data_IF_452188828350
#
_entry.id   IF_452188828350
#
_cell.length_a   1.000
_cell.length_b   1.000
_cell.length_c   1.000
_cell.angle_alpha   90.00
_cell.angle_beta   90.00
_cell.angle_gamma   90.00
#
_symmetry.space_group_name_H-M   'P 1'
#
loop_
_entity.id
_entity.type
_entity.pdbx_description
1 polymer ?
#
# COMPACT_ATOMS: atom_id res chain seq x y z
N UNK A 1 -16.30 -11.45 1.46
CA UNK A 1 -17.07 -12.38 1.75
C UNK A 1 -17.11 -13.65 1.96
N UNK A 2 -16.12 -14.72 0.91
CA UNK A 2 -15.61 -15.85 1.42
C UNK A 2 -15.14 -16.23 2.94
N UNK A 3 -14.00 -15.11 3.20
CA UNK A 3 -13.57 -15.08 4.21
C UNK A 3 -14.02 -14.98 5.64
N UNK A 4 -15.49 -13.94 5.07
CA UNK A 4 -16.74 -13.80 6.50
C UNK A 4 -17.31 -15.44 6.66
N UNK A 5 -17.63 -15.55 5.57
CA UNK A 5 -18.02 -16.72 5.38
C UNK A 5 -17.30 -18.44 6.19
N UNK A 6 -15.82 -18.02 5.80
CA UNK A 6 -15.77 -19.48 6.31
C UNK A 6 -15.18 -18.81 7.87
N UNK A 7 -15.20 -17.38 8.42
CA UNK A 7 -15.38 -17.47 9.70
C UNK A 7 -16.52 -17.76 10.35
N UNK A 8 -17.64 -17.29 9.60
CA UNK A 8 -18.95 -18.03 10.51
C UNK A 8 -19.34 -19.19 10.45
N UNK A 9 -18.39 -19.87 9.17
CA UNK A 9 -18.80 -21.24 9.34
C UNK A 9 -17.80 -22.11 10.94
N UNK A 10 -16.93 -21.19 10.50
CA UNK A 10 -15.33 -21.57 11.92
C UNK A 10 -16.16 -21.49 13.15
N UNK A 11 -17.16 -20.34 13.10
CA UNK A 11 -17.22 -20.22 14.68
C UNK A 11 -18.74 -20.62 14.84
N UNK A 12 -19.33 -21.16 13.86
CA UNK A 12 -20.83 -21.94 14.07
C UNK A 12 -20.49 -23.71 14.50
N UNK A 13 -19.45 -24.18 13.93
CA UNK A 13 -18.56 -25.29 14.59
C UNK A 13 -18.47 -25.84 15.97
N UNK A 14 -17.95 -25.04 16.59
CA UNK A 14 -17.50 -25.36 17.75
C UNK A 14 -18.25 -24.65 19.21
N UNK A 15 -19.63 -24.17 19.23
CA UNK A 15 -20.37 -24.12 19.90
C UNK A 15 -21.24 -25.65 20.68
N UNK A 16 -20.08 -25.83 21.46
CA UNK A 16 -20.29 -26.99 22.34
C UNK A 16 -19.89 -25.83 23.79
N UNK A 17 -20.77 -25.45 24.64
CA UNK A 17 -20.48 -24.91 25.83
C UNK A 17 -20.35 -25.28 26.60
N UNK A 18 -19.38 -25.52 27.54
CA UNK A 18 -18.95 -26.04 28.65
C UNK A 18 -19.66 -25.93 30.13
N UNK A 19 -20.45 -27.20 30.60
CA UNK A 19 -21.34 -26.86 31.54
C UNK A 19 -21.05 -26.03 33.09
N UNK A 20 -21.38 -24.66 32.88
CA UNK A 20 -21.50 -24.42 34.22
C UNK A 20 -21.48 -25.28 35.69
N UNK A 21 -20.25 -25.41 36.46
CA UNK A 21 -20.58 -25.64 37.46
C UNK A 21 -21.47 -24.99 38.30
N UNK A 22 -22.39 -25.24 39.22
CA UNK A 22 -23.19 -24.19 39.99
C UNK A 22 -22.50 -24.36 41.29
N UNK A 23 -22.12 -22.84 41.45
CA UNK A 23 -21.69 -22.44 42.76
C UNK A 23 -23.11 -21.44 43.23
N UNK A 24 -23.47 -21.48 44.71
CA UNK A 24 -24.36 -21.29 45.60
C UNK A 24 -24.86 -19.83 45.84
N UNK A 25 -25.95 -18.99 45.61
CA UNK A 25 -25.84 -17.85 45.95
C UNK A 25 -25.61 -17.24 46.86
N UNK A 26 -25.19 -15.79 47.17
CA UNK A 26 -24.79 -14.83 47.86
C UNK A 26 -25.19 -13.57 47.59
N UNK A 27 -26.30 -13.15 47.85
CA UNK A 27 -27.10 -11.98 47.48
C UNK A 27 -26.78 -10.84 46.42
N UNK A 28 -28.05 -10.72 45.31
CA UNK A 28 -27.94 -9.51 45.19
C UNK A 28 -27.55 -8.32 45.99
N UNK A 29 -26.44 -7.45 45.41
CA UNK A 29 -26.34 -6.57 45.29
C UNK A 29 -26.53 -6.24 43.82
N UNK A 30 -27.48 -4.93 44.01
CA UNK A 30 -27.20 -4.21 42.72
C UNK A 30 -26.41 -3.15 42.54
N UNK A 31 -24.82 -3.60 42.13
CA UNK A 31 -24.38 -2.90 41.34
C UNK A 31 -24.33 -2.74 39.95
N UNK A 32 -25.29 -1.61 39.09
CA UNK A 32 -25.07 -1.31 38.16
C UNK A 32 -23.62 -0.59 37.54
N UNK A 33 -23.17 -1.10 37.83
CA UNK A 33 -21.46 -1.09 36.89
C UNK A 33 -21.70 -0.66 35.53
N UNK A 34 -21.63 -0.45 35.32
CA UNK A 34 -21.03 0.73 34.14
C UNK A 34 -20.18 -0.80 33.30
N UNK A 35 -20.78 -1.66 32.46
CA UNK A 35 -20.07 -3.06 32.17
C UNK A 35 -19.17 -2.54 30.64
N UNK A 36 -18.07 -1.87 30.63
CA UNK A 36 -17.35 -1.41 29.85
C UNK A 36 -16.86 -2.62 29.05
N UNK A 37 -17.45 -3.60 28.31
CA UNK A 37 -17.18 -4.57 27.76
C UNK A 37 -17.24 -4.38 26.20
N UNK A 38 -16.21 -5.20 25.93
CA UNK A 38 -16.06 -4.92 24.13
C UNK A 38 -16.16 -5.97 23.68
N UNK A 39 -17.26 -6.66 22.56
CA UNK A 39 -17.48 -7.65 22.19
C UNK A 39 -16.59 -8.05 21.22
N UNK A 40 -16.69 -9.19 20.65
CA UNK A 40 -15.76 -10.09 19.64
C UNK A 40 -16.48 -9.62 18.50
N UNK A 41 -17.39 -8.75 17.98
CA UNK A 41 -18.22 -8.12 17.03
C UNK A 41 -16.99 -6.79 16.79
N UNK A 42 -17.07 -6.23 17.62
CA UNK A 42 -16.37 -4.83 17.93
C UNK A 42 -15.15 -5.00 17.80
N UNK A 43 -14.32 -5.94 18.20
CA UNK A 43 -12.62 -5.99 17.91
C UNK A 43 -12.61 -6.92 16.16
N UNK A 44 -13.82 -7.20 15.51
CA UNK A 44 -13.47 -7.98 14.72
C UNK A 44 -13.68 -7.13 13.60
N UNK A 45 -15.51 -5.90 13.83
CA UNK A 45 -15.07 -4.71 12.88
C UNK A 45 -14.24 -3.57 12.91
N UNK A 46 -13.78 -3.36 14.07
CA UNK A 46 -13.07 -2.38 14.16
C UNK A 46 -11.38 -2.95 14.05
N UNK A 47 -11.29 -4.04 13.28
CA UNK A 47 -9.86 -4.34 12.85
C UNK A 47 -10.00 -4.54 11.52
N UNK A 48 -11.10 -4.95 10.80
CA UNK A 48 -11.49 -5.47 9.53
C UNK A 48 -11.83 -3.87 8.82
N UNK A 49 -12.60 -2.55 9.45
CA UNK A 49 -13.17 -1.38 8.83
C UNK A 49 -11.66 -1.04 9.13
N UNK A 50 -10.83 -0.76 9.36
CA UNK A 50 -9.10 -0.04 9.87
C UNK A 50 -8.21 -0.54 8.72
N UNK A 51 -8.46 -1.59 8.73
CA UNK A 51 -7.82 -3.03 7.49
C UNK A 51 -7.81 -2.28 5.51
N UNK A 52 -9.39 -2.48 5.86
CA UNK A 52 -10.13 -1.64 4.51
C UNK A 52 -9.44 -0.02 4.54
N UNK A 53 -9.96 0.94 5.91
CA UNK A 53 -10.01 1.78 5.03
C UNK A 53 -7.93 2.37 4.90
N UNK A 54 -7.75 1.77 5.79
CA UNK A 54 -5.92 1.37 5.35
C UNK A 54 -5.53 1.14 3.86
N UNK A 55 -6.11 0.08 3.48
CA UNK A 55 -5.61 -0.61 2.28
C UNK A 55 -6.12 -0.27 0.66
N UNK A 56 -7.67 0.60 0.58
CA UNK A 56 -8.56 1.23 0.01
C UNK A 56 -8.62 2.20 0.02
N UNK A 57 -8.17 3.32 1.40
CA UNK A 57 -8.57 4.78 1.20
C UNK A 57 -7.01 5.65 0.58
N UNK A 58 -6.06 5.29 1.47
CA UNK A 58 -4.62 5.11 1.47
C UNK A 58 -3.85 4.83 0.11
N UNK A 59 -4.13 4.13 -1.00
CA UNK A 59 -3.83 3.99 -2.15
C UNK A 59 -4.38 4.34 -3.23
N UNK A 60 -3.31 5.27 -3.83
CA UNK A 60 -3.52 6.15 -4.92
C UNK A 60 -3.17 5.68 -5.89
N UNK A 61 -3.99 5.66 -7.23
CA UNK A 61 -3.35 4.42 -8.28
C UNK A 61 -3.02 5.42 -9.12
N UNK A 62 -2.00 5.39 -10.18
CA UNK A 62 -2.39 6.27 -11.26
C UNK A 62 -3.29 6.11 -12.49
N UNK A 63 -3.11 6.91 -13.81
CA UNK A 63 -4.40 7.98 -14.43
C UNK A 63 -4.49 5.82 -15.41
N UNK A 64 -5.74 5.31 -14.97
CA UNK A 64 -6.44 4.03 -15.77
C UNK A 64 -6.31 4.70 -17.47
N UNK A 65 -6.12 4.12 -18.14
CA UNK A 65 -6.41 4.18 -20.16
C UNK A 65 -7.62 4.67 -20.21
N UNK A 66 -8.25 5.63 -21.34
CA UNK A 66 -8.81 5.46 -21.70
C UNK A 66 -10.01 4.38 -21.79
N UNK A 67 -11.58 5.09 -21.57
CA UNK A 67 -12.79 4.04 -22.23
C UNK A 67 -12.82 3.01 -21.24
N UNK A 68 -11.87 2.65 -19.91
CA UNK A 68 -12.31 1.33 -19.05
C UNK A 68 -13.65 1.92 -18.60
N UNK A 69 -14.57 0.02 -18.66
CA UNK A 69 -15.63 0.28 -17.32
C UNK A 69 -15.77 0.14 -16.19
N UNK A 70 -16.79 0.80 -15.52
CA UNK A 70 -17.03 0.88 -13.94
C UNK A 70 -16.65 -0.25 -13.18
N UNK A 71 -16.69 -1.24 -13.88
CA UNK A 71 -16.34 -2.72 -13.61
C UNK A 71 -14.62 -3.21 -13.41
N UNK A 72 -14.39 -2.97 -14.60
CA UNK A 72 -12.86 -2.91 -14.57
C UNK A 72 -12.13 -2.05 -14.17
N UNK A 73 -11.87 -0.61 -13.59
CA UNK A 73 -12.13 -0.05 -12.90
C UNK A 73 -12.36 -0.32 -11.12
N UNK A 74 -13.13 -0.87 -11.01
CA UNK A 74 -13.53 -1.72 -9.35
C UNK A 74 -12.44 -3.12 -9.36
N UNK A 75 -12.24 -3.70 -10.38
CA UNK A 75 -11.53 -4.73 -10.34
C UNK A 75 -9.56 -4.53 -10.45
N UNK A 76 -9.36 -3.12 -11.14
CA UNK A 76 -8.09 -2.69 -11.37
C UNK A 76 -7.77 -2.32 -9.32
N UNK A 77 -9.00 -1.39 -8.77
CA UNK A 77 -8.46 -1.14 -7.18
C UNK A 77 -8.83 -2.47 -6.08
N UNK A 78 -9.42 -3.07 -6.33
CA UNK A 78 -9.32 -4.52 -5.53
C UNK A 78 -7.98 -4.91 -5.81
N UNK A 79 -7.67 -5.22 -6.86
CA UNK A 79 -6.32 -6.13 -7.16
C UNK A 79 -5.22 -5.02 -6.48
N UNK A 80 -5.29 -3.47 -6.58
CA UNK A 80 -4.16 -3.25 -5.76
C UNK A 80 -4.20 -3.08 -3.94
N UNK A 81 -5.44 -3.24 -4.17
CA UNK A 81 -6.17 -3.05 -2.18
C UNK A 81 -5.63 -5.00 -1.74
N UNK A 82 -5.63 -5.36 -2.59
CA UNK A 82 -4.69 -7.04 -2.27
C UNK A 82 -3.16 -7.34 -2.20
N UNK A 83 -2.70 -6.74 -3.15
CA UNK A 83 -0.85 -6.29 -3.61
C UNK A 83 -0.81 -5.36 -2.01
N UNK A 84 -1.58 -5.04 -1.44
CA UNK A 84 -0.93 -3.64 -0.30
C UNK A 84 -1.38 -4.52 1.08
N UNK A 85 -2.16 -5.25 0.62
CA UNK A 85 -2.29 -6.08 1.54
C UNK A 85 -1.54 -7.21 1.86
N UNK A 86 -0.92 -8.15 0.62
CA UNK A 86 0.34 -8.89 1.16
C UNK A 86 1.73 -8.30 0.98
N UNK A 87 1.45 -7.46 0.46
CA UNK A 87 3.15 -6.45 1.08
C UNK A 87 3.11 -4.99 0.91
N UNK A 88 2.46 -4.48 2.24
CA UNK A 88 2.29 -3.49 2.51
C UNK A 88 3.71 -2.35 2.55
N UNK A 89 4.41 -3.08 2.94
CA UNK A 89 6.00 -2.34 2.74
C UNK A 89 6.87 -2.07 1.04
N UNK A 90 6.10 -3.02 0.46
CA UNK A 90 6.62 -2.61 -1.02
C UNK A 90 5.81 -1.63 -1.50
N UNK A 91 4.42 -1.18 -1.29
CA UNK A 91 3.48 0.23 -1.61
C UNK A 91 3.89 0.99 -0.67
N UNK A 92 4.75 0.88 0.18
CA UNK A 92 5.80 2.19 0.53
C UNK A 92 6.92 2.56 -0.07
N UNK A 93 7.28 1.74 -0.65
CA UNK A 93 8.48 1.62 -1.88
C UNK A 93 8.35 2.20 -2.68
N UNK A 94 6.45 2.04 -3.11
CA UNK A 94 5.97 2.65 -4.79
C UNK A 94 5.81 3.98 -4.21
N UNK A 95 5.17 4.63 -3.04
CA UNK A 95 4.67 5.63 -2.42
C UNK A 95 6.56 6.50 -2.43
N UNK A 96 6.98 5.87 -1.83
CA UNK A 96 8.58 6.85 -1.55
C UNK A 96 8.74 7.33 -3.51
N UNK A 97 9.18 6.05 -3.84
CA UNK A 97 9.77 6.32 -5.65
C UNK A 97 8.88 7.98 -6.12
N UNK A 98 7.92 7.57 -6.18
CA UNK A 98 6.74 8.58 -6.26
C UNK A 98 6.74 9.84 -6.04
N UNK A 99 7.26 10.09 -4.83
CA UNK A 99 7.55 11.03 -3.97
C UNK A 99 8.94 11.85 -4.29
N UNK A 100 9.83 10.87 -4.19
CA UNK A 100 11.00 11.57 -4.53
C UNK A 100 10.59 12.25 -5.95
N UNK A 101 10.89 11.06 -6.62
CA UNK A 101 10.41 11.93 -8.47
C UNK A 101 9.68 13.23 -8.66
N UNK A 102 8.25 12.79 -8.30
CA UNK A 102 7.46 14.38 -7.81
C UNK A 102 8.31 15.91 -7.10
N UNK A 103 9.06 15.41 -6.21
CA UNK A 103 9.66 16.85 -5.65
C UNK A 103 11.01 16.96 -6.48
N UNK A 104 11.35 16.00 -7.02
CA UNK A 104 12.66 16.63 -7.95
C UNK A 104 11.96 16.98 -9.22
N UNK A 105 11.05 16.79 -9.87
CA UNK A 105 10.39 17.47 -11.00
C UNK A 105 9.74 18.82 -10.40
N UNK A 106 9.02 19.17 -9.37
CA UNK A 106 8.67 20.43 -8.64
C UNK A 106 9.77 21.07 -8.09
N UNK A 107 10.77 20.92 -8.21
CA UNK A 107 11.95 21.86 -7.96
C UNK A 107 12.55 22.21 -9.21
N UNK A 108 12.86 21.10 -10.15
CA UNK A 108 13.75 21.24 -11.40
C UNK A 108 12.75 22.23 -12.68
N UNK A 109 11.70 21.90 -12.75
CA UNK A 109 10.75 22.78 -13.35
C UNK A 109 9.95 23.65 -12.52
N UNK A 110 9.84 23.88 -11.39
CA UNK A 110 8.68 24.78 -10.82
C UNK A 110 7.01 24.99 -10.52
N UNK A 111 7.60 23.37 -10.73
CA UNK A 111 5.86 23.16 -10.41
C UNK A 111 5.43 22.67 -8.71
N UNK A 112 4.30 22.98 -8.81
CA UNK A 112 2.99 22.72 -6.67
C UNK A 112 3.92 21.18 -7.10
N UNK A 113 3.58 20.52 -5.86
CA UNK A 113 3.74 19.11 -5.42
C UNK A 113 2.01 18.66 -6.11
N UNK A 114 0.97 18.96 -6.37
CA UNK A 114 0.18 18.23 -7.01
C UNK A 114 0.45 18.53 -8.46
N UNK A 115 1.34 19.11 -9.01
CA UNK A 115 0.98 19.49 -10.54
C UNK A 115 2.30 18.09 -10.52
N UNK A 116 3.22 18.29 -9.80
CA UNK A 116 4.42 16.90 -10.10
C UNK A 116 3.82 16.06 -9.94
N UNK A 117 3.10 15.78 -8.52
CA UNK A 117 2.77 14.22 -9.08
C UNK A 117 1.36 13.68 -9.40
N UNK A 118 0.57 14.67 -10.25
CA UNK A 118 -0.32 14.18 -11.90
C UNK A 118 0.70 14.04 -12.74
N UNK A 119 1.70 14.66 -12.78
CA UNK A 119 2.33 14.74 -14.34
C UNK A 119 2.93 13.06 -13.75
N UNK A 120 3.47 12.72 -12.89
CA UNK A 120 4.23 11.32 -12.88
C UNK A 120 3.31 10.24 -13.16
N UNK A 121 2.01 10.74 -12.78
CA UNK A 121 0.63 9.56 -12.85
C UNK A 121 0.09 9.83 -14.45
N UNK A 122 0.55 10.08 -15.19
CA UNK A 122 -0.13 10.39 -16.52
C UNK A 122 -1.05 11.10 -16.65
N UNK A 123 -1.18 12.24 -15.61
CA UNK A 123 -2.49 13.19 -16.30
C UNK A 123 -2.05 14.34 -16.79
N UNK A 124 -1.35 14.10 -17.67
CA UNK A 124 -1.10 14.99 -19.15
C UNK A 124 -1.00 13.89 -19.80
N UNK A 125 -1.69 14.57 -21.21
CA UNK A 125 -1.80 13.65 -22.42
C UNK A 125 -1.50 14.47 -23.79
N UNK A 126 -1.02 13.76 -24.75
CA UNK A 126 -1.38 14.59 -25.83
C UNK A 126 -2.26 14.95 -27.07
N UNK A 127 -2.79 15.01 -27.35
CA UNK A 127 -4.19 14.70 -28.44
C UNK A 127 -4.39 13.69 -29.55
N UNK A 128 -3.04 12.82 -29.09
CA UNK A 128 -3.05 11.58 -29.58
C UNK A 128 -3.48 10.52 -28.49
N UNK A 129 -3.53 10.99 -27.33
CA UNK A 129 -3.97 10.18 -26.11
C UNK A 129 -2.93 9.68 -25.22
N UNK A 130 -1.21 9.98 -25.95
CA UNK A 130 -0.36 9.27 -25.50
C UNK A 130 0.31 10.54 -23.67
N UNK A 131 0.26 9.59 -22.87
CA UNK A 131 0.89 10.00 -21.81
C UNK A 131 2.15 10.88 -21.43
N UNK A 132 2.44 12.11 -21.13
CA UNK A 132 3.00 12.86 -21.02
C UNK A 132 3.65 12.82 -19.81
N UNK A 133 4.64 12.10 -19.38
CA UNK A 133 5.33 11.60 -18.08
C UNK A 133 6.49 11.31 -17.90
N UNK A 134 7.33 11.08 -19.11
CA UNK A 134 8.86 11.53 -18.96
C UNK A 134 9.81 13.07 -18.80
N UNK A 135 11.02 13.34 -18.04
CA UNK A 135 11.38 14.50 -18.11
C UNK A 135 11.68 14.65 -20.12
N UNK A 136 12.14 13.59 -20.66
CA UNK A 136 12.79 13.80 -21.89
C UNK A 136 11.45 14.36 -23.13
N UNK A 137 10.07 13.84 -22.74
CA UNK A 137 9.05 14.73 -23.36
C UNK A 137 8.56 15.83 -22.70
N UNK A 138 8.95 16.28 -21.36
CA UNK A 138 9.08 17.76 -21.41
C UNK A 138 10.21 18.48 -21.62
N UNK A 139 10.98 18.49 -22.43
CA UNK A 139 12.13 18.93 -22.69
C UNK A 139 11.86 18.84 -24.49
N UNK A 140 11.43 17.65 -25.04
CA UNK A 140 11.36 17.64 -26.61
C UNK A 140 10.01 17.09 -26.60
N UNK A 141 8.93 18.21 -26.67
CA UNK A 141 7.33 16.74 -26.63
C UNK A 141 7.15 15.99 -27.77
N UNK A 142 6.75 14.86 -27.52
CA UNK A 142 7.27 13.56 -28.29
C UNK A 142 5.82 13.88 -28.91
N UNK A 143 5.47 14.34 -30.33
CA UNK A 143 4.66 14.07 -31.15
C UNK A 143 5.63 13.75 -32.24
N UNK A 144 5.28 12.79 -32.66
CA UNK A 144 6.16 12.22 -34.45
C UNK A 144 8.24 12.28 -34.02
N UNK A 145 8.39 11.38 -34.58
CA UNK A 145 9.95 11.28 -35.31
C UNK A 145 10.34 12.54 -36.39
N UNK A 146 9.59 13.38 -36.20
CA UNK A 146 9.91 14.80 -37.56
C UNK A 146 9.79 15.68 -37.03
N UNK A 147 8.85 16.30 -35.22
CA UNK A 147 9.33 17.24 -34.97
C UNK A 147 10.34 17.53 -33.92
N UNK A 148 11.62 16.58 -34.10
CA UNK A 148 12.71 16.17 -32.97
C UNK A 148 13.13 17.35 -32.02
N UNK A 149 13.41 18.55 -32.93
CA UNK A 149 14.65 19.27 -32.01
C UNK A 149 13.64 21.12 -31.55
N UNK A 150 12.73 21.42 -31.71
CA UNK A 150 12.14 22.53 -31.35
C UNK A 150 12.31 22.87 -29.97
N UNK A 151 13.41 23.40 -29.22
CA UNK A 151 13.34 23.97 -27.95
C UNK A 151 12.02 25.00 -27.49
N UNK A 152 11.57 25.77 -28.62
CA UNK A 152 10.65 26.55 -27.79
C UNK A 152 9.12 25.73 -27.47
N UNK A 153 8.94 24.94 -27.99
CA UNK A 153 7.83 23.89 -27.65
C UNK A 153 7.91 23.13 -26.41
N UNK A 154 9.21 22.68 -25.97
CA UNK A 154 9.39 22.17 -24.88
C UNK A 154 9.23 23.70 -23.76
N UNK A 155 9.78 24.36 -23.81
CA UNK A 155 9.18 25.70 -22.67
C UNK A 155 7.67 25.71 -23.29
N UNK A 156 6.78 26.07 -23.61
CA UNK A 156 5.95 26.03 -24.00
C UNK A 156 4.63 25.12 -23.63
N UNK A 157 5.02 23.65 -23.27
CA UNK A 157 4.73 23.04 -22.88
C UNK A 157 4.64 23.04 -20.60
N UNK A 158 5.99 23.15 -20.64
CA UNK A 158 6.48 23.02 -19.36
C UNK A 158 5.48 24.47 -18.29
N UNK A 159 5.89 25.93 -19.52
CA UNK A 159 4.75 27.13 -19.12
C UNK A 159 2.88 26.46 -18.80
N UNK A 160 2.83 25.83 -19.75
CA UNK A 160 1.33 25.49 -19.72
C UNK A 160 1.41 24.43 -18.71
N UNK A 161 1.79 23.82 -18.72
CA UNK A 161 2.02 22.71 -17.02
C UNK A 161 1.67 23.90 -16.15
N UNK A 162 2.65 24.73 -15.54
CA UNK A 162 3.07 24.92 -14.76
C UNK A 162 1.57 26.70 -14.49
N UNK A 163 0.86 26.83 -15.68
CA UNK A 163 -0.31 27.60 -15.46
C UNK A 163 -1.75 26.47 -15.40
N UNK A 164 -1.77 25.28 -15.12
CA UNK A 164 -2.69 24.65 -14.96
C UNK A 164 -3.08 24.97 -13.38
N UNK A 165 -4.38 25.24 -12.93
CA UNK A 165 -4.61 25.62 -11.63
C UNK A 165 -4.50 24.27 -10.74
N UNK A 166 -3.96 24.37 -9.33
CA UNK A 166 -4.25 23.02 -9.14
C UNK A 166 -5.39 23.10 -8.11
N UNK A 167 -6.45 23.74 -7.92
CA UNK A 167 -7.86 23.52 -7.88
C UNK A 167 -8.39 22.37 -9.41
N UNK A 168 -8.05 23.18 -10.46
CA UNK A 168 -8.66 22.27 -11.23
C UNK A 168 -8.20 20.57 -11.45
N UNK A 169 -7.15 20.39 -10.97
CA UNK A 169 -6.51 18.90 -10.54
C UNK A 169 -7.17 18.10 -9.26
N UNK A 170 -7.30 19.18 -8.31
CA UNK A 170 -7.80 18.59 -7.25
C UNK A 170 -9.27 18.35 -7.38
N UNK A 171 -10.04 19.26 -8.16
CA UNK A 171 -11.47 18.69 -8.67
C UNK A 171 -11.37 17.61 -9.50
N UNK A 172 -10.91 17.09 -9.62
CA UNK A 172 -10.52 15.73 -10.72
C UNK A 172 -10.28 14.54 -9.72
N UNK A 173 -9.46 14.49 -8.28
CA UNK A 173 -9.62 14.13 -7.45
C UNK A 173 -11.18 13.46 -6.49
N UNK A 174 -11.51 12.18 -5.97
CA UNK A 174 -12.63 11.78 -5.96
C UNK A 174 -12.22 12.09 -4.44
N UNK A 175 -11.34 12.51 -3.60
CA UNK A 175 -11.12 12.05 -2.76
C UNK A 175 -10.79 13.47 -1.97
N UNK A 176 -11.68 14.15 -1.31
CA UNK A 176 -11.59 15.13 -0.75
C UNK A 176 -10.68 14.93 0.93
N UNK A 177 -10.31 15.99 0.98
CA UNK A 177 -9.61 16.41 2.59
C UNK A 177 -10.54 15.48 3.21
N UNK A 178 -11.43 15.63 3.15
CA UNK A 178 -12.10 14.89 4.49
C UNK A 178 -12.46 13.65 4.54
N UNK A 179 -12.50 12.80 3.51
CA UNK A 179 -12.29 11.38 3.17
C UNK A 179 -11.01 11.00 3.55
N UNK A 180 -9.80 11.51 3.19
CA UNK A 180 -8.50 11.29 3.78
C UNK A 180 -8.33 11.56 5.13
N UNK A 181 -9.03 12.70 5.78
CA UNK A 181 -8.95 12.95 6.78
C UNK A 181 -9.65 11.72 7.85
N UNK A 182 -10.69 11.39 7.65
CA UNK A 182 -11.85 10.14 8.25
C UNK A 182 -11.07 9.12 8.38
N UNK A 183 -10.22 8.83 7.22
CA UNK A 183 -9.57 7.24 7.14
C UNK A 183 -8.43 7.12 8.35
N UNK A 184 -7.39 8.61 8.22
CA UNK A 184 -6.29 8.98 9.03
C UNK A 184 -6.75 8.89 10.29
N UNK A 185 -7.47 9.06 10.86
CA UNK A 185 -8.67 9.75 12.37
C UNK A 185 -8.46 7.94 12.85
N UNK A 186 -9.83 7.60 11.77
CA UNK A 186 -9.74 5.52 12.19
C UNK A 186 -8.41 5.08 12.37
N UNK A 187 -6.98 5.23 11.36
CA UNK A 187 -6.39 4.22 11.69
C UNK A 187 -5.68 5.02 13.20
N UNK A 188 -5.73 6.47 13.40
CA UNK A 188 -4.76 7.08 14.11
C UNK A 188 -5.40 6.50 15.64
N UNK A 189 -6.92 6.54 15.46
CA UNK A 189 -7.63 5.96 16.71
C UNK A 189 -7.20 4.47 17.11
N UNK A 190 -7.03 3.62 16.57
CA UNK A 190 -7.08 2.35 16.61
C UNK A 190 -5.96 2.15 16.66
N UNK A 191 -4.62 2.88 16.47
CA UNK A 191 -3.28 2.82 16.96
C UNK A 191 -2.95 2.97 18.64
N UNK A 192 -4.24 4.58 18.99
CA UNK A 192 -3.84 4.97 20.18
C UNK A 192 -4.63 3.95 21.15
N UNK A 193 -6.05 3.42 20.86
CA UNK A 193 -6.30 2.35 21.27
C UNK A 193 -5.89 1.01 21.45
N UNK A 194 -5.21 0.44 20.52
CA UNK A 194 -4.30 -0.72 20.64
C UNK A 194 -3.10 -0.58 21.94
N UNK A 195 -2.61 0.93 21.62
CA UNK A 195 -1.28 1.53 22.35
C UNK A 195 -1.45 1.27 24.38
N UNK A 196 -3.32 1.82 23.94
CA UNK A 196 -3.69 1.76 25.29
C UNK A 196 -3.87 0.83 26.28
N UNK A 197 -4.63 -0.48 25.45
CA UNK A 197 -4.40 -1.64 26.01
C UNK A 197 -3.42 -2.24 26.50
N UNK A 198 -2.02 -2.04 25.76
CA UNK A 198 -1.49 -2.47 25.57
C UNK A 198 -0.66 -1.85 27.09
N UNK A 199 -0.69 -0.68 27.50
CA UNK A 199 -0.45 -0.36 28.59
C UNK A 199 -0.78 -0.51 29.80
N UNK A 200 -2.26 -0.42 29.72
CA UNK A 200 -3.22 -1.16 30.99
C UNK A 200 -2.94 -2.64 30.60
N UNK A 201 -2.33 -3.45 30.02
CA UNK A 201 -1.67 -4.90 30.03
C UNK A 201 -3.19 -5.60 30.10
N UNK A 202 -3.96 -5.23 29.23
CA UNK A 202 -5.30 -5.62 28.54
C UNK A 202 -4.63 -6.36 27.94
N UNK A 203 -5.47 -7.71 26.89
CA UNK A 203 -5.27 -8.59 26.18
C UNK A 203 -5.41 -8.02 24.90
N UNK A 204 -4.06 -7.99 24.13
CA UNK A 204 -4.35 -7.42 22.65
C UNK A 204 -4.44 -8.61 21.67
N UNK A 205 -5.79 -8.61 20.77
CA UNK A 205 -5.47 -10.14 20.33
C UNK A 205 -4.55 -9.44 19.14
N UNK A 206 -4.05 -10.90 18.52
CA UNK A 206 -3.34 -10.89 17.59
C UNK A 206 -3.68 -10.32 15.73
N UNK A 207 -5.17 -9.92 16.09
CA UNK A 207 -6.14 -9.55 15.07
C UNK A 207 -5.97 -7.99 15.08
N UNK A 208 -5.78 -7.51 16.26
CA UNK A 208 -5.66 -6.11 16.76
C UNK A 208 -3.71 -6.20 16.15
N UNK A 209 -3.00 -6.68 16.52
CA UNK A 209 -1.80 -6.79 16.11
C UNK A 209 -1.51 -6.19 14.50
N UNK A 210 -2.01 -7.57 13.97
CA UNK A 210 -2.01 -7.45 12.42
C UNK A 210 -2.52 -6.22 12.51
N UNK A 211 -3.64 -5.40 12.59
CA UNK A 211 -4.04 -4.46 12.03
C UNK A 211 -3.35 -3.35 12.50
N UNK A 212 -2.55 -3.37 13.73
CA UNK A 212 -1.76 -2.18 14.16
C UNK A 212 -0.63 -1.93 13.28
N UNK A 213 -0.01 -3.11 12.51
CA UNK A 213 0.68 -3.25 11.91
C UNK A 213 0.89 -2.64 10.34
N UNK A 214 -0.78 -2.94 9.69
CA UNK A 214 -1.22 -2.34 8.43
C UNK A 214 -1.20 -1.04 8.58
N UNK A 215 -2.02 -0.26 10.23
CA UNK A 215 -2.37 0.75 10.48
C UNK A 215 -1.06 1.86 10.53
N UNK A 216 0.13 1.24 11.16
CA UNK A 216 1.56 2.25 11.48
C UNK A 216 1.59 2.22 9.47
N UNK A 217 2.36 1.38 8.98
CA UNK A 217 2.96 0.84 7.18
C UNK A 217 1.74 2.42 6.90
N UNK A 218 0.66 2.40 6.98
CA UNK A 218 -0.26 2.96 6.24
C UNK A 218 -0.18 4.78 6.22
N UNK A 219 0.52 4.96 7.48
CA UNK A 219 1.05 6.44 7.96
C UNK A 219 2.17 6.66 6.65
N UNK A 220 2.93 6.18 6.75
CA UNK A 220 3.74 6.18 5.56
C UNK A 220 3.71 6.39 4.41
N UNK A 221 2.56 5.50 3.77
CA UNK A 221 1.93 5.47 2.45
C UNK A 221 1.17 6.96 2.18
N UNK A 222 0.02 7.80 3.26
CA UNK A 222 -0.32 8.66 3.04
C UNK A 222 0.56 10.15 3.47
N UNK A 223 1.68 9.84 4.54
CA UNK A 223 2.53 10.92 4.28
C UNK A 223 3.09 11.62 2.90
N UNK A 224 3.15 10.30 2.87
CA UNK A 224 4.16 10.26 0.99
C UNK A 224 3.28 10.55 -0.35
N UNK A 225 1.95 10.55 -0.09
CA UNK A 225 1.23 10.34 -1.41
C UNK A 225 -0.10 11.81 -0.47
N UNK A 226 0.34 12.31 0.29
CA UNK A 226 -0.52 13.36 0.30
C UNK A 226 -0.88 14.11 -0.53
N UNK A 227 -0.22 15.15 -1.04
CA UNK A 227 -0.34 16.03 -2.69
C UNK A 227 -0.98 15.00 -3.29
N UNK A 228 -1.12 13.77 -3.80
CA UNK A 228 -1.26 12.70 -5.07
C UNK A 228 -2.70 13.15 -5.11
N UNK A 229 -3.12 13.24 -6.35
CA UNK A 229 -4.69 13.16 -6.65
C UNK A 229 -5.21 11.59 -6.47
N UNK A 230 -6.52 11.15 -5.89
CA UNK A 230 -7.14 10.23 -5.52
C UNK A 230 -7.90 9.62 -6.78
N UNK A 231 -8.11 8.70 -7.41
CA UNK A 231 -8.53 8.49 -8.47
C UNK A 231 -9.08 9.25 -9.05
N UNK A 232 -8.05 10.05 -10.00
CA UNK A 232 -8.16 10.88 -11.03
C UNK A 232 -8.43 9.56 -12.66
N UNK A 233 -9.73 9.69 -13.20
CA UNK A 233 -10.04 9.04 -14.53
C UNK A 233 -9.91 9.91 -15.52
N UNK A 234 -9.90 11.19 -15.45
CA UNK A 234 -8.95 11.39 -16.80
C UNK A 234 -8.44 12.72 -16.94
N UNK A 235 -7.40 12.12 -17.75
CA UNK A 235 -6.00 13.53 -17.91
C UNK A 235 -6.80 14.97 -18.71
N UNK A 236 -5.35 15.89 -18.48
CA UNK A 236 -5.74 17.11 -19.29
C UNK A 236 -5.18 17.06 -20.59
N UNK A 237 -5.42 17.46 -21.37
CA UNK A 237 -4.86 17.33 -23.08
C UNK A 237 -4.24 18.35 -23.44
N UNK A 238 -3.13 18.47 -23.87
CA UNK A 238 -2.51 19.61 -24.73
C UNK A 238 -1.51 19.27 -25.47
N UNK A 239 -2.19 20.34 -26.56
CA UNK A 239 -2.33 20.92 -27.92
C UNK A 239 -2.74 20.64 -28.76
N UNK A 240 -2.87 21.17 -30.08
CA UNK A 240 -4.33 21.31 -30.67
C UNK A 240 -4.76 19.87 -31.43
N UNK A 241 -6.27 19.94 -31.18
CA UNK A 241 -7.32 19.31 -31.96
C UNK A 241 -6.49 18.33 -33.12
N UNK A 242 -5.98 16.84 -33.02
CA UNK A 242 -5.25 15.82 -34.02
C UNK A 242 -6.62 15.21 -34.29
N UNK A 243 -6.67 14.88 -35.70
CA UNK A 243 -7.43 13.51 -36.12
C UNK A 243 -6.96 12.75 -35.73
N UNK A 244 -7.55 11.72 -34.58
CA UNK A 244 -6.73 10.26 -34.24
C UNK A 244 -6.83 9.22 -35.12
N UNK A 245 -5.88 9.20 -35.61
CA UNK A 245 -5.60 8.02 -36.27
C UNK A 245 -4.76 7.07 -35.92
N UNK A 246 -5.79 5.96 -35.18
CA UNK A 246 -5.39 5.15 -34.82
C UNK A 246 -4.72 3.79 -35.20
N UNK A 247 -3.80 3.85 -35.57
CA UNK A 247 -3.47 2.41 -35.41
C UNK A 247 -1.74 1.92 -34.28
N UNK A 248 -2.90 1.06 -33.50
CA UNK A 248 -2.44 0.89 -32.26
C UNK A 248 -1.33 -0.17 -32.77
N UNK A 249 -0.31 -0.07 -32.55
CA UNK A 249 0.69 -1.54 -33.18
C UNK A 249 1.27 -1.64 -31.60
N UNK A 250 -0.01 -3.03 -31.06
CA UNK A 250 0.68 -4.13 -30.77
C UNK A 250 1.58 -4.98 -31.04
N UNK A 251 2.77 -4.90 -30.33
CA UNK A 251 3.60 -6.45 -30.96
C UNK A 251 3.23 -7.23 -29.64
N UNK A 252 3.33 -8.06 -30.16
CA UNK A 252 3.20 -9.13 -28.78
C UNK A 252 4.53 -9.70 -28.23
N UNK A 253 4.61 -9.32 -27.07
CA UNK A 253 5.96 -10.13 -26.35
C UNK A 253 5.58 -11.54 -25.86
N UNK A 254 6.45 -12.88 -26.78
CA UNK A 254 6.41 -13.94 -26.08
C UNK A 254 6.74 -13.83 -24.67
N UNK A 255 6.53 -14.11 -23.78
CA UNK A 255 7.01 -14.34 -22.31
C UNK A 255 7.26 -15.81 -22.19
N UNK A 256 8.84 -16.11 -21.36
CA UNK A 256 8.56 -17.22 -20.52
C UNK A 256 7.65 -17.54 -19.06
N UNK A 257 7.73 -18.54 -18.83
CA UNK A 257 6.72 -19.03 -17.29
C UNK A 257 7.37 -18.07 -16.12
N UNK A 258 8.49 -17.71 -16.01
CA UNK A 258 9.21 -16.76 -14.74
C UNK A 258 8.90 -15.28 -14.73
N UNK A 259 8.60 -14.90 -16.13
CA UNK A 259 8.59 -13.16 -16.76
C UNK A 259 7.06 -13.13 -15.83
N UNK A 260 6.03 -14.16 -15.88
CA UNK A 260 4.92 -13.68 -15.93
C UNK A 260 4.19 -13.82 -14.62
N UNK A 261 4.91 -14.04 -13.44
CA UNK A 261 4.61 -13.95 -11.78
C UNK A 261 5.32 -12.13 -11.44
N UNK A 262 7.10 -12.46 -11.46
CA UNK A 262 7.86 -11.28 -11.58
C UNK A 262 7.12 -10.52 -12.16
N UNK A 263 6.99 -10.45 -13.73
CA UNK A 263 6.00 -9.05 -14.64
C UNK A 263 5.12 -8.52 -14.39
N UNK A 264 4.40 -9.49 -13.30
CA UNK A 264 2.76 -8.38 -12.94
C UNK A 264 3.07 -7.54 -11.42
N UNK A 265 4.03 -7.63 -10.97
CA UNK A 265 4.25 -6.73 -10.27
C UNK A 265 5.66 -5.41 -11.00
N UNK A 266 7.02 -5.89 -12.06
CA UNK A 266 7.85 -5.43 -12.80
C UNK A 266 6.38 -4.60 -13.73
N UNK A 267 5.65 -4.94 -14.34
CA UNK A 267 4.50 -4.21 -15.11
C UNK A 267 3.68 -3.11 -14.91
N UNK A 268 3.61 -3.53 -12.91
CA UNK A 268 3.18 -2.17 -12.32
C UNK A 268 4.51 -0.79 -11.79
N UNK A 269 5.71 -1.51 -12.16
CA UNK A 269 7.27 -0.66 -11.60
C UNK A 269 7.21 0.19 -13.01
N UNK A 270 6.82 -0.43 -14.30
CA UNK A 270 6.84 0.07 -15.87
C UNK A 270 8.19 -0.70 -16.37
N UNK A 271 8.71 -1.32 -15.96
CA UNK A 271 9.90 -2.18 -16.62
C UNK A 271 9.46 -2.60 -18.03
N UNK A 272 8.09 -2.02 -19.04
CA UNK A 272 8.12 -1.91 -20.07
C UNK A 272 7.27 -0.69 -20.30
N UNK A 273 7.22 -0.21 -20.03
CA UNK A 273 6.54 1.46 -20.21
C UNK A 273 7.25 2.24 -21.46
N UNK A 274 6.72 2.13 -22.48
CA UNK A 274 7.03 2.87 -23.88
C UNK A 274 5.79 4.36 -23.82
N UNK A 275 6.41 5.33 -23.60
CA UNK A 275 5.85 6.70 -23.43
C UNK A 275 5.14 6.86 -25.07
N UNK A 276 5.74 6.46 -26.13
CA UNK A 276 5.49 5.94 -27.16
C UNK A 276 4.03 5.19 -27.69
N UNK A 277 3.88 4.40 -27.07
CA UNK A 277 2.77 3.35 -27.19
C UNK A 277 1.87 2.95 -26.57
N UNK A 278 2.67 3.33 -25.65
CA UNK A 278 1.49 3.12 -24.13
C UNK A 278 0.87 4.38 -24.24
N UNK A 279 -1.02 3.50 -23.68
CA UNK A 279 -2.06 4.45 -23.66
C UNK A 279 -2.17 5.11 -22.24
N UNK A 280 -1.23 4.70 -21.57
CA UNK A 280 -1.33 5.11 -19.91
C UNK A 280 -0.35 4.90 -19.08
N UNK A 281 -0.15 5.62 -18.00
CA UNK A 281 1.31 5.55 -16.91
C UNK A 281 0.86 3.82 -16.27
N UNK A 282 2.08 3.35 -15.87
CA UNK A 282 1.55 1.78 -14.74
C UNK A 282 1.21 2.48 -13.38
N UNK A 283 0.50 1.61 -12.69
CA UNK A 283 -0.41 2.10 -11.92
C UNK A 283 0.57 2.71 -10.28
N UNK A 284 2.08 2.45 -10.49
CA UNK A 284 3.09 2.47 -9.51
C UNK A 284 4.14 3.06 -10.35
N UNK A 285 4.26 3.36 -11.14
CA UNK A 285 5.37 3.60 -11.66
C UNK A 285 5.57 5.26 -11.50
N UNK A 286 7.17 5.56 -11.92
CA UNK A 286 7.47 7.28 -11.26
C UNK A 286 8.15 7.94 -12.38
N UNK A 287 8.15 9.02 -12.74
CA UNK A 287 9.17 9.30 -13.50
C UNK A 287 10.80 9.20 -13.81
N UNK A 288 11.23 8.43 -14.73
CA UNK A 288 12.30 7.44 -14.81
C UNK A 288 13.60 8.77 -14.50
N UNK A 289 14.08 8.82 -13.57
CA UNK A 289 15.85 9.43 -14.08
C UNK A 289 16.14 7.96 -13.21
N UNK A 290 16.85 6.81 -13.86
CA UNK A 290 17.93 5.95 -13.73
C UNK A 290 19.20 6.16 -13.56
N UNK A 291 19.42 7.90 -13.61
CA UNK A 291 20.75 9.06 -13.29
C UNK A 291 20.74 9.12 -11.76
N UNK A 292 19.80 9.91 -10.94
CA UNK A 292 20.37 9.92 -9.94
C UNK A 292 19.80 9.15 -8.62
N UNK A 293 21.37 8.30 -8.69
CA UNK A 293 21.35 6.92 -7.82
C UNK A 293 20.62 7.58 -6.20
N UNK A 294 20.72 8.85 -5.52
CA UNK A 294 20.40 9.50 -4.60
C UNK A 294 18.98 8.76 -4.58
N UNK A 295 18.11 9.35 -4.87
CA UNK A 295 16.26 9.01 -4.97
C UNK A 295 16.01 7.97 -4.31
N UNK A 296 16.30 6.87 -5.72
CA UNK A 296 16.50 5.00 -5.94
C UNK A 296 16.77 4.72 -4.14
N UNK A 297 18.20 5.21 -3.83
CA UNK A 297 18.61 5.06 -2.71
C UNK A 297 17.80 5.46 -1.34
N UNK A 298 17.20 6.44 -1.55
CA UNK A 298 16.46 6.93 -0.19
C UNK A 298 15.13 5.62 -0.28
N UNK A 299 14.44 5.60 -1.37
CA UNK A 299 13.23 5.01 -1.73
C UNK A 299 13.48 3.86 -0.99
N UNK A 300 14.71 3.02 -1.52
CA UNK A 300 14.96 1.49 -0.83
C UNK A 300 15.24 1.52 0.51
N UNK A 301 16.04 2.10 0.80
CA UNK A 301 16.21 2.26 2.44
C UNK A 301 15.11 2.92 3.22
N UNK A 302 14.00 3.45 2.76
CA UNK A 302 12.41 3.47 3.58
C UNK A 302 11.99 2.17 3.45
N UNK A 303 12.02 1.62 2.04
CA UNK A 303 11.09 0.45 2.44
C UNK A 303 11.73 -0.75 3.48
N UNK A 304 12.76 -0.52 3.56
CA UNK A 304 13.34 -1.72 4.38
C UNK A 304 13.39 -1.22 5.47
N UNK A 305 13.27 0.10 6.19
CA UNK A 305 13.16 0.62 7.25
C UNK A 305 11.57 -0.13 7.70
N UNK A 306 10.76 0.51 7.11
CA UNK A 306 9.17 0.46 7.58
C UNK A 306 9.06 -1.41 7.07
N UNK A 307 9.32 -1.81 6.01
CA UNK A 307 9.51 -3.26 5.83
C UNK A 307 9.96 -4.24 7.58
N UNK A 308 11.05 -3.66 8.03
CA UNK A 308 11.30 -4.51 8.84
C UNK A 308 10.40 -3.78 10.40
N UNK A 309 9.84 -2.91 10.31
CA UNK A 309 9.28 -2.28 11.90
C UNK A 309 7.60 -3.22 11.57
N UNK A 310 7.28 -2.63 10.33
CA UNK A 310 6.09 -3.80 10.12
C UNK A 310 6.21 -5.25 10.32
N UNK A 311 7.40 -6.22 10.00
CA UNK A 311 7.65 -7.45 11.09
C UNK A 311 7.75 -7.35 12.28
N UNK A 312 8.58 -6.15 13.20
CA UNK A 312 8.18 -6.06 14.11
C UNK A 312 7.40 -6.26 15.17
N UNK A 313 6.68 -5.21 14.62
CA UNK A 313 4.86 -5.42 15.38
C UNK A 313 3.84 -6.37 15.42
N UNK A 314 4.63 -7.48 14.26
CA UNK A 314 4.11 -8.99 14.31
C UNK A 314 5.14 -9.91 15.40
N UNK A 315 6.45 -9.35 15.48
CA UNK A 315 7.37 -9.66 16.55
C UNK A 315 6.83 -9.37 17.53
N UNK A 316 6.45 -8.13 18.26
CA UNK A 316 6.40 -7.67 19.64
C UNK A 316 4.86 -8.53 20.46
N UNK A 317 4.11 -9.35 18.85
CA UNK A 317 3.22 -10.74 20.09
C UNK A 317 3.87 -11.53 20.60
N UNK A 318 5.49 -11.80 20.63
CA UNK A 318 6.42 -12.92 20.75
C UNK A 318 5.62 -14.15 21.63
N UNK A 319 5.11 -13.00 22.89
CA UNK A 319 4.69 -14.16 24.26
C UNK A 319 3.51 -14.22 24.40
N UNK A 320 2.08 -14.17 22.88
CA UNK A 320 1.18 -13.85 23.46
C UNK A 320 0.42 -15.11 23.12
N UNK A 321 -0.29 -15.51 24.07
CA UNK A 321 -1.20 -16.90 24.07
C UNK A 321 -2.03 -17.36 22.85
N UNK A 322 -1.33 -18.55 22.60
CA UNK A 322 -2.12 -19.34 21.37
C UNK A 322 -2.83 -20.46 21.61
N UNK A 323 -3.90 -21.13 21.25
CA UNK A 323 -4.74 -22.04 21.13
C UNK A 323 -3.94 -23.42 21.09
N UNK A 324 -2.43 -23.29 20.40
CA UNK A 324 -2.07 -24.82 20.11
C UNK A 324 -0.61 -24.39 20.25
N UNK A 325 0.47 -24.52 20.48
CA UNK A 325 1.93 -24.91 20.27
C UNK A 325 2.40 -25.12 18.38
N UNK A 326 1.20 -25.21 17.82
CA UNK A 326 1.60 -25.19 16.43
C UNK A 326 1.44 -24.00 15.51
N UNK A 327 0.25 -23.00 16.49
CA UNK A 327 -0.33 -22.24 15.67
C UNK A 327 0.55 -20.85 16.17
N UNK A 328 1.31 -21.07 17.54
CA UNK A 328 2.35 -20.06 17.92
C UNK A 328 3.31 -20.36 17.33
N UNK A 329 4.16 -21.60 17.03
CA UNK A 329 5.33 -21.26 16.37
C UNK A 329 5.24 -20.92 14.32
N UNK A 330 4.01 -20.94 14.58
CA UNK A 330 3.32 -20.41 12.81
C UNK A 330 3.54 -19.41 13.13
N UNK A 331 3.02 -18.43 13.58
CA UNK A 331 3.00 -17.02 13.94
C UNK A 331 4.25 -16.51 14.11
N UNK A 332 5.26 -16.88 15.27
CA UNK A 332 6.91 -16.56 15.04
C UNK A 332 7.75 -17.08 14.47
N UNK A 333 7.71 -18.48 13.42
CA UNK A 333 8.14 -17.82 12.44
C UNK A 333 7.79 -17.41 11.12
N UNK A 334 6.42 -16.90 10.79
CA UNK A 334 6.11 -16.27 9.81
C UNK A 334 6.41 -14.87 10.03
N UNK A 335 6.18 -14.44 11.19
CA UNK A 335 6.42 -12.86 12.33
C UNK A 335 8.51 -12.81 11.31
N UNK A 336 9.34 -13.64 11.90
CA UNK A 336 10.77 -13.49 11.64
C UNK A 336 11.03 -13.43 9.79
N UNK A 337 10.17 -14.60 9.25
CA UNK A 337 10.32 -14.65 7.68
C UNK A 337 10.39 -13.06 6.84
N UNK A 338 8.82 -12.72 7.55
CA UNK A 338 9.01 -11.18 7.06
C UNK A 338 9.17 -9.65 7.04
N UNK A 339 10.60 -10.03 8.27
CA UNK A 339 11.22 -9.48 8.61
C UNK A 339 12.94 -9.51 8.26
N UNK A 340 13.42 -10.82 8.13
CA UNK A 340 14.36 -11.38 7.59
C UNK A 340 14.45 -11.10 5.90
N UNK A 341 13.57 -11.79 5.10
CA UNK A 341 13.55 -11.91 3.79
C UNK A 341 13.82 -10.01 3.50
N UNK A 342 13.03 -9.14 3.69
CA UNK A 342 13.02 -8.39 3.01
C UNK A 342 14.75 -7.54 3.49
N UNK A 343 15.36 -7.88 4.74
CA UNK A 343 16.18 -7.41 5.15
C UNK A 343 17.46 -8.00 4.18
N UNK A 344 17.76 -9.31 4.28
CA UNK A 344 18.63 -9.77 3.40
C UNK A 344 18.47 -8.99 1.80
N UNK A 345 16.98 -9.42 0.92
CA UNK A 345 17.49 -8.99 -0.21
C UNK A 345 17.88 -7.34 -0.22
N UNK A 346 17.72 -6.79 0.49
CA UNK A 346 18.47 -5.08 0.90
C UNK A 346 19.79 -5.28 0.75
N UNK A 347 20.00 -5.65 1.69
CA UNK A 347 21.60 -6.05 1.90
C UNK A 347 22.88 -6.31 0.79
N UNK A 348 21.83 -7.37 0.18
CA UNK A 348 22.39 -8.14 -1.45
C UNK A 348 22.47 -7.09 -2.19
N UNK A 349 21.31 -6.39 -2.37
CA UNK A 349 21.25 -5.24 -3.17
C UNK A 349 22.11 -4.24 -3.10
N UNK A 350 22.60 -4.18 -1.33
CA UNK A 350 23.68 -2.73 -1.38
C UNK A 350 24.77 -3.18 -1.50
N UNK A 351 25.45 -4.61 -1.45
CA UNK A 351 26.49 -5.13 -1.74
C UNK A 351 26.56 -5.29 -3.15
N UNK A 352 25.96 -5.91 -3.91
CA UNK A 352 25.84 -5.25 -5.80
C UNK A 352 26.30 -4.15 -6.07
N UNK A 353 25.50 -3.31 -5.31
CA UNK A 353 25.71 -1.64 -5.98
C UNK A 353 27.46 -0.96 -5.80
N UNK A 354 28.51 -2.06 -5.27
CA UNK A 354 29.52 -1.55 -4.63
C UNK A 354 30.37 -2.01 -5.39
N UNK A 355 30.26 -2.65 -6.98
CA UNK A 355 30.99 -3.18 -7.85
C UNK A 355 30.72 -3.37 -9.27
N UNK A 356 30.32 -3.06 -10.08
CA UNK A 356 29.75 -3.29 -11.34
C UNK A 356 29.89 -4.88 -12.06
N UNK A 357 30.88 -5.39 -11.73
CA UNK A 357 31.00 -6.62 -12.38
C UNK A 357 30.85 -8.03 -11.73
N UNK A 358 30.53 -7.41 -10.25
CA UNK A 358 29.17 -7.91 -9.34
C UNK A 358 28.16 -7.75 -9.80
N UNK A 359 27.18 -6.63 -10.23
CA UNK A 359 26.17 -6.65 -10.56
C UNK A 359 25.68 -7.26 -11.66
N UNK A 360 26.64 -8.11 -12.79
CA UNK A 360 25.93 -9.12 -13.55
C UNK A 360 25.82 -10.58 -12.55
N UNK A 361 26.62 -10.55 -11.42
CA UNK A 361 26.59 -12.11 -11.20
C UNK A 361 25.41 -11.59 -10.00
N UNK A 362 25.37 -11.11 -9.69
CA UNK A 362 24.11 -10.34 -8.48
C UNK A 362 22.97 -10.87 -9.67
N UNK A 363 22.56 -10.24 -10.74
CA UNK A 363 21.56 -10.34 -11.13
C UNK A 363 20.86 -11.19 -11.58
N UNK A 364 21.75 -12.92 -11.88
CA UNK A 364 21.33 -13.80 -12.21
C UNK A 364 21.20 -14.77 -10.56
N UNK A 365 21.87 -14.12 -9.86
CA UNK A 365 21.61 -15.01 -8.52
C UNK A 365 20.24 -14.42 -7.91
N UNK A 366 20.17 -13.43 -7.75
CA UNK A 366 19.26 -12.35 -7.72
C UNK A 366 17.57 -12.66 -7.82
N UNK A 367 17.67 -12.85 -9.30
CA UNK A 367 16.61 -13.94 -9.59
C UNK A 367 16.24 -15.04 -9.33
N UNK A 368 17.75 -15.77 -9.08
CA UNK A 368 17.24 -16.77 -8.58
C UNK A 368 16.94 -16.81 -6.99
N UNK A 369 17.59 -16.05 -6.44
CA UNK A 369 17.00 -15.74 -4.47
C UNK A 369 15.83 -15.08 -4.50
N UNK A 370 14.81 -14.39 -5.84
CA UNK A 370 13.76 -13.67 -6.02
C UNK A 370 12.92 -15.08 -5.64
N UNK A 371 12.98 -15.84 -7.03
CA UNK A 371 12.23 -17.08 -7.04
C UNK A 371 11.74 -17.88 -5.81
N UNK A 372 12.92 -17.66 -5.06
CA UNK A 372 13.28 -19.09 -3.63
C UNK A 372 11.83 -18.36 -2.28
N UNK A 373 12.98 -16.78 -2.14
CA UNK A 373 12.13 -15.64 -1.12
C UNK A 373 10.65 -15.24 -1.17
N UNK A 374 10.25 -14.98 -2.51
CA UNK A 374 9.16 -15.08 -2.77
C UNK A 374 7.21 -15.39 -1.82
N UNK A 375 7.71 -16.98 -2.75
CA UNK A 375 6.86 -17.58 -2.34
C UNK A 375 6.74 -17.68 -0.59
N UNK A 376 8.05 -17.79 -0.02
CA UNK A 376 8.09 -17.96 1.40
C UNK A 376 7.68 -16.77 2.25
N UNK A 377 7.95 -15.89 1.60
CA UNK A 377 7.18 -14.35 1.79
C UNK A 377 5.90 -14.28 1.48
N UNK A 378 5.33 -14.38 0.53
CA UNK A 378 3.86 -14.85 0.57
C UNK A 378 2.90 -15.55 1.07
N UNK A 379 3.52 -16.74 1.72
CA UNK A 379 2.75 -17.81 2.55
C UNK A 379 2.94 -17.32 3.81
N UNK A 380 4.05 -16.49 4.44
CA UNK A 380 4.08 -15.95 5.74
C UNK A 380 3.14 -15.20 5.62
N UNK A 381 2.93 -14.09 4.49
CA UNK A 381 1.58 -13.01 4.76
C UNK A 381 0.56 -13.31 4.65
N UNK A 382 0.73 -14.59 4.23
CA UNK A 382 -1.53 -15.14 3.94
C UNK A 382 -1.70 -15.80 5.53
N UNK A 383 0.12 -16.59 5.88
CA UNK A 383 -0.45 -16.84 7.31
C UNK A 383 -1.02 -15.73 8.52
N UNK A 384 -0.17 -14.97 8.22
CA UNK A 384 -0.28 -13.74 9.36
C UNK A 384 -1.45 -13.08 8.84
N UNK A 385 -2.19 -13.11 7.89
CA UNK A 385 -3.54 -12.63 7.77
C UNK A 385 -4.67 -13.74 8.46
N UNK A 386 -4.40 -14.78 7.76
CA UNK A 386 -5.21 -15.85 8.29
C UNK A 386 -5.26 -16.26 10.11
N UNK A 387 -4.26 -16.43 10.42
CA UNK A 387 -3.70 -17.45 11.82
C UNK A 387 -4.99 -16.05 13.04
N UNK A 388 -4.62 -15.09 12.82
CA UNK A 388 -5.33 -13.99 13.61
C UNK A 388 -6.73 -13.98 13.58
N UNK A 389 -7.60 -14.55 12.50
CA UNK A 389 -8.98 -14.81 12.46
C UNK A 389 -9.21 -15.87 12.71
N UNK A 390 -8.67 -17.30 12.82
CA UNK A 390 -8.47 -18.44 13.86
C UNK A 390 -8.39 -18.31 14.97
N UNK A 391 -7.65 -17.73 15.53
CA UNK A 391 -7.08 -17.80 17.08
C UNK A 391 -8.07 -16.54 17.49
N UNK A 392 -9.05 -16.21 17.09
CA UNK A 392 -10.59 -15.45 18.11
C UNK A 392 -10.99 -16.23 18.22
N UNK A 393 -11.43 -17.57 17.85
CA UNK A 393 -12.19 -18.79 18.56
C UNK A 393 -11.87 -19.23 20.60
N UNK A 394 -10.24 -18.55 20.61
CA UNK A 394 -10.04 -18.58 22.19
C UNK A 394 -9.28 -17.27 22.91
N UNK A 395 -9.97 -16.43 23.20
CA UNK A 395 -9.49 -15.10 23.68
C UNK A 395 -9.79 -15.35 25.03
N UNK A 396 -8.94 -14.68 25.72
CA UNK A 396 -8.55 -14.32 27.73
C UNK A 396 -10.05 -13.56 27.65
N UNK A 397 -9.90 -13.33 29.04
CA UNK A 397 -11.23 -12.36 29.59
C UNK A 397 -10.60 -11.34 29.46
N UNK A 398 -9.97 -11.05 29.18
CA UNK A 398 -9.23 -9.09 29.17
C UNK A 398 -9.43 -9.10 28.25
N UNK A 399 -9.86 -10.01 26.93
CA UNK A 399 -9.63 -9.16 25.59
C UNK A 399 -11.38 -8.05 25.54
N UNK A 400 -11.94 -8.73 26.27
CA UNK A 400 -13.40 -7.80 26.21
C UNK A 400 -13.44 -7.15 27.27
N UNK A 401 -12.57 -6.55 28.27
CA UNK A 401 -12.49 -5.16 28.49
C UNK A 401 -12.27 -4.05 27.77
N UNK A 402 -12.40 -2.73 27.99
CA UNK A 402 -12.71 -2.09 27.63
C UNK A 402 -11.64 -0.98 28.11
N UNK A 403 -10.86 -0.29 27.35
CA UNK A 403 -9.64 0.98 27.84
C UNK A 403 -10.34 1.92 28.47
N UNK A 404 -10.16 1.73 30.33
CA UNK A 404 -10.35 2.61 30.67
C UNK A 404 -9.19 4.19 30.23
N UNK A 405 -10.32 4.87 29.80
CA UNK A 405 -9.64 6.57 29.00
C UNK A 405 -9.28 7.16 30.32
N UNK A 406 -10.29 7.44 31.08
CA UNK A 406 -10.41 8.20 32.49
C UNK A 406 -8.63 8.18 33.11
N UNK A 407 -7.91 7.11 32.79
CA UNK A 407 -6.65 6.83 33.47
C UNK A 407 -5.71 8.13 32.23
N UNK A 408 -5.81 8.58 31.16
CA UNK A 408 -5.35 9.26 30.40
C UNK A 408 -6.12 10.85 29.95
N UNK A 409 -6.86 10.90 30.25
CA UNK A 409 -7.47 12.12 30.05
C UNK A 409 -7.68 13.12 31.52
N UNK A 410 -6.96 13.80 32.11
CA UNK A 410 -6.71 14.18 32.99
C UNK A 410 -8.36 15.06 33.53
N UNK A 411 -9.21 14.72 34.28
CA UNK A 411 -10.27 15.52 35.08
C UNK A 411 -10.38 16.85 34.39
N UNK A 412 -11.10 17.47 33.63
CA UNK A 412 -11.38 18.86 33.93
C UNK A 412 -13.00 19.31 34.48
#
# INVERSE_FOLDING_TARGET
>A
MLLILIAIHLLSQDSRAAPLSHFPDARATTDSSNDNSRTLFSIVWGSLATIFACTWVSVHPNVPPPKQSRLQLFWRRLKMMLITMIAPEVMVGFAARQYFGSRELANEYNFSSTQAFFFCMGGFVSPTGHPIATKEQLGYPIASKEQLEDPDVGSELQEAIRNVNEEDIEDKSKGDALSKGVALLQGLWFILQTLARAHQRLAVTQLEVATLAFAVVNLFIWLLWWNKPLDVRRPIVFGPPTQADTETVTLPVQLSRLDRFGGAIGAQYGDRYDPLSSVSVPSFWSTENNEEFESVTSADILLVLVGAMFGAVHCAAWNAIFPTLAEMWIWRTSSLVIVVIPGLTALFVLMAMSDSDRLKRVSKAGGTTALLTIPIYIAARLILIILPLAELRSLPASAFVDVNWSTYIPHL
#
